data_IF_454559590314
#
_entry.id   IF_454559590314
#
_cell.length_a   1.000
_cell.length_b   1.000
_cell.length_c   1.000
_cell.angle_alpha   90.00
_cell.angle_beta   90.00
_cell.angle_gamma   90.00
#
_symmetry.space_group_name_H-M   'P 1'
#
loop_
_entity.id
_entity.type
_entity.pdbx_description
1 polymer ?
#
# COMPACT_ATOMS: atom_id res chain seq x y z
N UNK A 1 7.73 22.83 -23.70
CA UNK A 1 6.56 22.30 -24.20
C UNK A 1 6.94 20.38 -24.58
N UNK A 2 6.87 20.14 -23.79
CA UNK A 2 6.82 18.16 -23.94
C UNK A 2 7.20 17.41 -22.62
N UNK A 3 6.74 17.93 -21.21
CA UNK A 3 6.69 17.07 -20.13
C UNK A 3 5.99 16.79 -20.00
N UNK A 4 5.19 16.01 -20.82
CA UNK A 4 3.62 15.35 -20.57
C UNK A 4 3.76 14.06 -21.38
N UNK A 5 2.93 13.17 -20.72
CA UNK A 5 2.58 11.79 -21.49
C UNK A 5 3.48 10.99 -21.42
N UNK A 6 3.83 10.26 -20.04
CA UNK A 6 2.71 9.52 -19.49
C UNK A 6 2.52 8.63 -18.11
N UNK A 7 3.94 9.54 -17.30
CA UNK A 7 4.22 9.02 -15.94
C UNK A 7 3.07 9.42 -15.02
N UNK A 8 3.50 10.73 -14.88
CA UNK A 8 2.99 11.67 -13.84
C UNK A 8 1.94 11.32 -13.69
N UNK A 9 0.75 11.38 -14.76
CA UNK A 9 -0.89 11.86 -14.72
C UNK A 9 -1.30 10.39 -14.01
N UNK A 10 0.10 9.23 -14.80
CA UNK A 10 -0.78 7.75 -13.92
C UNK A 10 -0.63 7.94 -12.36
N UNK A 11 0.46 8.12 -11.74
CA UNK A 11 0.72 8.34 -10.61
C UNK A 11 -0.36 9.66 -10.13
N UNK A 12 -0.90 10.72 -10.20
CA UNK A 12 -1.52 11.50 -9.65
C UNK A 12 -3.14 10.79 -10.08
N UNK A 13 -3.46 10.00 -11.15
CA UNK A 13 -4.97 9.60 -11.42
C UNK A 13 -4.85 8.12 -10.30
N UNK A 14 -3.62 7.37 -9.99
CA UNK A 14 -4.09 6.49 -8.76
C UNK A 14 -3.94 6.49 -7.47
N UNK A 15 -3.30 8.48 -7.37
CA UNK A 15 -3.67 9.05 -5.61
C UNK A 15 -5.42 9.53 -5.72
N UNK A 16 -5.90 9.69 -6.67
CA UNK A 16 -7.11 10.24 -7.13
C UNK A 16 -8.23 9.15 -6.56
N UNK A 17 -7.93 7.84 -7.44
CA UNK A 17 -8.42 6.43 -7.00
C UNK A 17 -8.49 6.29 -5.47
N UNK A 18 -6.75 6.21 -5.06
CA UNK A 18 -6.89 6.03 -3.37
C UNK A 18 -7.60 6.94 -2.56
N UNK A 19 -7.27 7.81 -2.70
CA UNK A 19 -7.84 9.16 -2.29
C UNK A 19 -9.58 8.63 -2.04
N UNK A 20 -9.91 8.50 -3.27
CA UNK A 20 -11.63 8.96 -3.18
C UNK A 20 -12.28 7.50 -3.32
N UNK A 21 -11.59 6.10 -3.39
CA UNK A 21 -12.18 4.83 -3.08
C UNK A 21 -11.50 4.09 -2.19
N UNK A 22 -9.98 3.91 -2.59
CA UNK A 22 -9.75 2.58 -1.57
C UNK A 22 -9.21 3.08 -0.21
N UNK A 23 -9.04 4.23 0.42
CA UNK A 23 -9.16 5.15 1.25
C UNK A 23 -9.87 4.71 2.70
N UNK A 24 -10.97 5.15 1.79
CA UNK A 24 -12.27 5.22 2.45
C UNK A 24 -13.11 3.90 2.80
N UNK A 25 -12.58 2.99 1.62
CA UNK A 25 -13.13 1.69 1.86
C UNK A 25 -11.93 0.56 3.25
N UNK A 26 -10.92 0.94 3.22
CA UNK A 26 -10.10 0.56 3.97
C UNK A 26 -10.62 0.83 5.52
N UNK A 27 -10.81 2.20 5.51
CA UNK A 27 -11.51 3.08 6.62
C UNK A 27 -12.43 2.55 7.20
N UNK A 28 -13.60 2.06 6.86
CA UNK A 28 -14.40 1.97 6.64
C UNK A 28 -14.98 0.33 7.65
N UNK A 29 -14.09 -0.50 6.93
CA UNK A 29 -13.51 -1.82 7.73
C UNK A 29 -14.23 -1.81 9.10
N UNK A 30 -14.95 -3.22 9.14
CA UNK A 30 -15.57 -3.09 10.45
C UNK A 30 -14.73 -4.14 11.27
N UNK A 31 -14.03 -5.14 10.47
CA UNK A 31 -13.01 -5.90 11.30
C UNK A 31 -11.88 -5.28 11.45
N UNK A 32 -11.38 -5.05 13.13
CA UNK A 32 -9.97 -4.04 13.23
C UNK A 32 -9.09 -5.00 12.92
N UNK A 33 -8.61 -6.37 12.92
CA UNK A 33 -7.56 -7.32 12.79
C UNK A 33 -7.15 -7.84 11.51
N UNK A 34 -6.75 -6.46 10.64
CA UNK A 34 -5.99 -6.26 9.62
C UNK A 34 -5.25 -5.91 9.38
N UNK A 35 -4.26 -5.82 8.16
CA UNK A 35 -3.09 -4.48 7.66
C UNK A 35 -3.10 -4.84 6.40
N UNK A 36 -3.92 -3.20 6.03
CA UNK A 36 -3.28 -2.80 4.83
C UNK A 36 -2.32 -2.57 4.35
N UNK A 37 -1.33 -3.85 3.25
CA UNK A 37 0.10 -2.92 3.11
C UNK A 37 0.11 -2.24 2.13
N UNK A 38 1.22 -0.83 2.31
CA UNK A 38 1.15 -0.38 0.98
C UNK A 38 2.22 -0.46 0.51
N UNK A 39 2.55 -0.80 -0.72
CA UNK A 39 4.16 -1.50 -1.45
C UNK A 39 4.44 -0.49 -2.20
N UNK A 40 5.36 0.22 -2.18
CA UNK A 40 6.44 1.53 -2.92
C UNK A 40 7.27 1.07 -3.40
N UNK A 41 7.92 1.00 -4.46
CA UNK A 41 9.31 1.29 -5.27
C UNK A 41 10.32 1.93 -4.25
N UNK A 42 11.54 2.11 -4.56
CA UNK A 42 12.63 2.87 -4.10
C UNK A 42 12.41 4.14 -4.53
N UNK A 43 12.21 4.39 -6.16
CA UNK A 43 12.15 5.33 -7.00
C UNK A 43 11.35 6.10 -7.06
N UNK A 44 10.09 6.08 -5.74
CA UNK A 44 8.91 7.07 -5.70
C UNK A 44 9.52 8.07 -5.22
N UNK A 45 9.43 9.24 -6.11
CA UNK A 45 9.30 10.83 -5.45
C UNK A 45 8.98 10.98 -4.18
N UNK A 46 10.05 11.67 -3.78
CA UNK A 46 9.62 11.72 -1.76
C UNK A 46 8.27 12.71 -1.64
N UNK A 47 8.12 13.48 -2.73
CA UNK A 47 6.89 14.11 -2.73
C UNK A 47 5.75 12.76 -2.76
N UNK A 48 5.55 12.43 -3.39
CA UNK A 48 4.32 11.06 -2.97
C UNK A 48 4.23 10.12 -2.27
N UNK A 49 5.92 9.73 -1.79
CA UNK A 49 5.96 9.05 -0.78
C UNK A 49 5.22 9.70 0.65
N UNK A 50 5.92 11.10 0.44
CA UNK A 50 4.71 12.02 2.15
C UNK A 50 3.41 12.10 1.91
N UNK A 51 2.84 12.59 0.42
CA UNK A 51 1.69 12.59 0.37
C UNK A 51 0.80 11.03 1.25
N UNK A 52 1.23 10.11 0.82
CA UNK A 52 0.69 8.93 0.99
C UNK A 52 0.97 8.92 2.50
N UNK A 53 2.13 9.24 3.40
CA UNK A 53 2.02 8.72 4.70
C UNK A 53 1.28 10.00 5.37
N UNK A 54 1.20 10.61 5.00
CA UNK A 54 0.10 11.98 4.95
C UNK A 54 -1.22 11.80 5.13
N UNK A 55 -1.47 10.89 3.82
CA UNK A 55 -2.97 10.38 3.72
C UNK A 55 -3.45 9.29 4.68
N UNK A 56 -2.15 8.62 4.94
CA UNK A 56 -2.18 7.33 5.87
C UNK A 56 -2.39 7.37 7.56
N UNK A 57 -2.08 8.30 8.02
CA UNK A 57 -1.64 8.81 8.87
C UNK A 57 -3.03 8.39 9.85
N UNK A 58 -3.99 8.95 9.24
CA UNK A 58 -5.27 8.53 10.48
C UNK A 58 -5.75 6.97 10.10
N UNK A 59 -5.29 6.46 9.13
CA UNK A 59 -5.52 4.77 9.31
C UNK A 59 -4.45 3.79 10.15
N UNK A 60 -5.10 3.56 11.46
CA UNK A 60 -3.93 2.69 11.71
C UNK A 60 -3.66 1.29 11.21
N UNK A 61 -4.60 0.55 10.29
CA UNK A 61 -4.44 -0.97 9.76
C UNK A 61 -3.45 -0.56 8.51
N UNK A 62 -3.07 1.01 7.51
CA UNK A 62 -2.21 1.05 6.83
C UNK A 62 -0.59 0.84 7.43
N UNK A 63 -0.04 0.17 6.35
CA UNK A 63 1.62 0.02 6.61
C UNK A 63 1.82 0.38 5.37
N UNK A 64 3.14 0.93 5.53
CA UNK A 64 3.61 1.54 4.35
C UNK A 64 5.08 0.89 4.01
N UNK A 65 5.65 -0.26 2.89
CA UNK A 65 6.64 -0.23 2.86
C UNK A 65 7.15 0.01 1.51
N UNK A 66 9.18 0.37 1.35
CA UNK A 66 9.28 0.62 -0.01
C UNK A 66 9.93 -0.71 -0.19
N UNK A 67 10.40 -1.31 -1.19
CA UNK A 67 11.13 -2.13 -1.66
C UNK A 67 11.97 -2.04 -2.76
N UNK A 68 13.20 -2.47 -2.90
CA UNK A 68 13.60 -2.37 -3.93
C UNK A 68 13.18 -3.23 -5.72
N UNK A 69 13.23 -2.65 -6.84
CA UNK A 69 12.94 -3.55 -7.66
C UNK A 69 13.33 -4.43 -8.08
N UNK A 70 12.79 -5.74 -8.03
CA UNK A 70 13.00 -6.78 -7.88
C UNK A 70 11.70 -7.65 -8.91
N UNK A 71 12.22 -8.97 -9.45
CA UNK A 71 11.23 -9.51 -10.37
C UNK A 71 9.56 -10.05 -9.58
N UNK A 72 8.74 -9.36 -9.80
CA UNK A 72 7.12 -8.97 -9.11
C UNK A 72 7.42 -10.09 -8.09
N UNK A 73 7.11 -11.56 -8.78
CA UNK A 73 6.51 -12.55 -8.20
C UNK A 73 7.63 -12.83 -6.55
N UNK A 74 8.81 -12.52 -6.61
CA UNK A 74 10.01 -12.84 -5.63
C UNK A 74 9.68 -11.77 -4.59
N UNK A 75 9.11 -10.91 -4.80
CA UNK A 75 9.15 -9.96 -3.44
C UNK A 75 7.99 -10.00 -2.71
N UNK A 76 6.90 -10.26 -3.44
CA UNK A 76 5.66 -10.51 -2.97
C UNK A 76 5.74 -12.12 -2.07
N UNK A 77 5.81 -13.08 -2.64
CA UNK A 77 6.30 -14.23 -1.67
C UNK A 77 7.76 -13.83 0.03
N UNK A 78 8.45 -12.67 -0.83
CA UNK A 78 8.90 -12.34 0.38
C UNK A 78 8.46 -11.21 1.60
N UNK A 79 7.81 -10.57 0.82
CA UNK A 79 7.10 -9.69 1.49
C UNK A 79 6.10 -10.31 2.32
N UNK A 80 4.98 -10.94 2.01
CA UNK A 80 4.43 -12.07 2.54
C UNK A 80 4.86 -12.78 3.87
N UNK A 81 5.97 -13.24 3.47
CA UNK A 81 6.61 -14.22 4.66
C UNK A 81 7.45 -13.58 5.16
N UNK A 82 7.48 -12.17 5.10
CA UNK A 82 8.47 -11.02 6.20
C UNK A 82 7.13 -10.55 7.22
N UNK A 83 6.35 -10.72 6.53
CA UNK A 83 5.16 -10.31 7.60
C UNK A 83 4.71 -11.12 8.53
N UNK A 84 5.32 -11.51 9.89
CA UNK A 84 4.38 -12.10 11.16
C UNK A 84 3.90 -10.86 11.69
N UNK A 85 2.55 -11.22 11.86
CA UNK A 85 1.60 -10.51 12.78
C UNK A 85 2.01 -10.00 14.30
N UNK A 86 1.70 -9.29 14.83
CA UNK A 86 1.61 -9.55 16.29
C UNK A 86 0.71 -11.12 16.75
N UNK A 87 1.43 -12.33 17.24
CA UNK A 87 0.62 -13.13 17.38
C UNK A 87 -0.29 -13.47 18.43
N UNK A 88 -1.68 -12.83 18.43
CA UNK A 88 -2.43 -12.43 19.26
C UNK A 88 -3.14 -14.10 18.99
N UNK A 89 -3.07 -14.48 20.51
CA UNK A 89 -3.13 -15.81 20.45
C UNK A 89 -5.05 -16.55 20.12
N UNK A 90 -5.81 -16.30 19.18
CA UNK A 90 -6.96 -16.99 18.58
C UNK A 90 -6.50 -17.74 17.02
N UNK A 91 -6.39 -18.60 16.76
CA UNK A 91 -6.42 -19.65 15.77
C UNK A 91 -7.92 -19.09 14.92
N UNK A 92 -7.87 -18.32 13.64
CA UNK A 92 -8.11 -18.49 12.53
C UNK A 92 -7.65 -17.97 11.43
N UNK A 93 -7.18 -18.87 10.48
CA UNK A 93 -6.36 -19.17 9.72
C UNK A 93 -7.19 -18.31 8.40
N UNK A 94 -7.33 -16.94 8.13
CA UNK A 94 -7.45 -16.34 7.13
C UNK A 94 -7.16 -14.85 7.18
N UNK A 95 -5.70 -13.98 7.32
CA UNK A 95 -5.79 -12.71 7.10
C UNK A 95 -5.50 -12.43 5.41
N UNK A 96 -6.96 -11.86 5.01
CA UNK A 96 -6.75 -11.14 3.97
C UNK A 96 -5.96 -10.10 3.97
N UNK A 97 -4.82 -10.07 3.41
CA UNK A 97 -3.98 -8.96 3.10
C UNK A 97 -4.55 -8.29 1.37
N UNK A 98 -5.17 -7.59 1.44
CA UNK A 98 -5.30 -6.72 0.52
C UNK A 98 -4.51 -5.78 -0.12
N UNK A 99 -3.70 -5.77 -1.20
CA UNK A 99 -3.03 -5.06 -1.58
C UNK A 99 -2.97 -4.80 -2.57
N UNK A 100 -2.50 -3.01 -2.72
CA UNK A 100 -2.54 -2.47 -3.49
C UNK A 100 -1.08 -1.51 -5.05
N UNK A 101 -0.84 -2.02 -5.88
CA UNK A 101 0.11 -1.81 -6.53
C UNK A 101 0.42 -0.87 -7.27
N UNK A 102 1.58 -0.12 -7.12
CA UNK A 102 2.03 1.44 -7.70
C UNK A 102 3.22 0.89 -8.73
N UNK A 103 2.73 0.77 -9.78
CA UNK A 103 3.91 0.87 -11.22
C UNK A 103 4.07 2.34 -11.61
#
# INVERSE_FOLDING_TARGET
MAAYLFDDARIEERFLLFEAITLPSVAAQTDPDFTFLIVTGKWLPPQHLKRLQDLTAHVPQCVIKQFPPRPHRKIMAKAINNWRGPLTHHACNSGWTTMMQWH
#
